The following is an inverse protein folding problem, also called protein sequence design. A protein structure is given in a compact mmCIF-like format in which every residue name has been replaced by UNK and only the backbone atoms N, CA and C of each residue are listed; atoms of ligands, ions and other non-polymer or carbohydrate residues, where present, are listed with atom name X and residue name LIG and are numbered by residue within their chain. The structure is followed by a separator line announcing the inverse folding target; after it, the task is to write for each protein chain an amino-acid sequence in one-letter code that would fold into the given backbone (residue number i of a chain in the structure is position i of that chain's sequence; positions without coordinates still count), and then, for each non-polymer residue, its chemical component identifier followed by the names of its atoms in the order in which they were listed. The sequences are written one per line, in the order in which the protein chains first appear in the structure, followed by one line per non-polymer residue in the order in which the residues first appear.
data_IF_087283677253
#
_entry.id   IF_087283677253
#
_cell.length_a   1.000
_cell.length_b   1.000
_cell.length_c   1.000
_cell.angle_alpha   90.00
_cell.angle_beta   90.00
_cell.angle_gamma   90.00
#
_symmetry.space_group_name_H-M   'P 1'
#
loop_
_entity.id
_entity.type
_entity.pdbx_description
1 polymer ?
#
# COMPACT_ATOMS: atom_id res chain seq x y z
N UNK A 1 16.74 12.89 -1.45
CA UNK A 1 15.85 13.31 -0.01
C UNK A 1 16.78 13.91 1.06
N UNK A 2 17.01 13.46 2.03
CA UNK A 2 17.82 13.24 3.32
C UNK A 2 18.54 14.73 3.19
N UNK A 3 19.11 15.05 1.92
CA UNK A 3 19.64 16.23 2.02
C UNK A 3 18.93 17.66 1.43
N UNK A 4 18.07 17.46 0.98
CA UNK A 4 16.80 18.24 1.08
C UNK A 4 16.27 18.39 2.06
N UNK A 5 15.70 18.19 3.14
CA UNK A 5 15.01 17.87 4.60
C UNK A 5 15.25 19.22 5.34
N UNK A 6 14.82 20.11 4.56
CA UNK A 6 15.30 21.45 5.81
C UNK A 6 13.85 21.62 6.73
N UNK A 7 12.75 21.06 6.68
CA UNK A 7 11.13 21.04 7.72
C UNK A 7 11.02 20.28 8.01
N UNK A 8 10.03 20.36 8.80
CA UNK A 8 9.35 19.34 9.80
C UNK A 8 8.37 18.88 8.77
N UNK A 9 8.83 18.11 8.23
CA UNK A 9 7.27 17.54 6.96
C UNK A 9 6.75 16.83 7.36
N UNK A 10 5.62 16.29 7.91
CA UNK A 10 5.13 14.65 8.04
C UNK A 10 4.85 14.03 6.64
N UNK A 11 4.15 14.54 5.82
CA UNK A 11 3.95 14.46 4.63
C UNK A 11 4.76 15.05 3.20
N UNK A 12 4.69 13.90 2.24
CA UNK A 12 4.98 15.04 0.90
C UNK A 12 4.20 16.22 0.42
N UNK A 13 3.08 16.07 0.96
CA UNK A 13 2.23 17.15 0.54
C UNK A 13 2.38 18.81 1.17
N UNK A 14 3.06 18.62 2.65
CA UNK A 14 3.83 19.59 3.22
C UNK A 14 5.28 19.97 3.03
N UNK A 15 5.79 19.38 2.27
CA UNK A 15 7.21 19.66 1.17
C UNK A 15 7.07 20.78 0.70
N UNK A 16 7.68 21.85 0.42
CA UNK A 16 7.13 22.85 -0.53
C UNK A 16 7.93 22.83 -1.95
N UNK A 17 7.08 23.76 -2.52
CA UNK A 17 7.40 23.11 -4.08
C UNK A 17 8.79 23.42 -4.62
N UNK A 18 9.37 24.58 -3.95
CA UNK A 18 10.64 24.75 -4.16
C UNK A 18 11.47 23.57 -4.06
N UNK A 19 11.63 22.99 -2.81
CA UNK A 19 12.38 21.80 -2.36
C UNK A 19 11.87 20.60 -2.99
N UNK A 20 10.60 20.22 -3.63
CA UNK A 20 10.52 19.46 -4.59
C UNK A 20 11.55 19.46 -6.03
N UNK A 21 10.99 21.04 -6.50
CA UNK A 21 11.81 21.42 -7.64
C UNK A 21 13.60 20.50 -7.65
N UNK A 22 14.17 21.31 -6.26
CA UNK A 22 15.76 21.11 -6.27
C UNK A 22 15.73 19.58 -5.60
N UNK A 23 14.61 18.59 -5.57
CA UNK A 23 14.78 17.31 -4.98
C UNK A 23 14.77 16.46 -7.05
N UNK A 24 14.26 17.27 -7.65
CA UNK A 24 13.93 16.43 -8.73
C UNK A 24 14.78 17.06 -10.05
N UNK A 25 15.53 18.26 -9.89
CA UNK A 25 16.50 18.82 -10.54
C UNK A 25 18.20 17.67 -10.41
N UNK A 26 18.20 17.78 -8.87
CA UNK A 26 19.39 16.60 -8.72
C UNK A 26 19.00 14.79 -9.19
N UNK A 27 17.63 14.51 -9.43
CA UNK A 27 17.58 13.63 -10.02
C UNK A 27 17.46 13.82 -11.03
N UNK A 28 17.41 14.70 -12.13
CA UNK A 28 17.64 14.92 -13.19
C UNK A 28 19.16 14.85 -13.79
N UNK A 29 19.89 15.60 -12.74
CA UNK A 29 21.51 15.66 -12.99
C UNK A 29 22.23 13.64 -13.13
N UNK A 30 21.24 13.51 -12.29
CA UNK A 30 22.72 11.75 -12.22
C UNK A 30 21.58 10.84 -12.89
N UNK A 31 20.74 11.02 -13.70
CA UNK A 31 19.95 9.96 -14.37
C UNK A 31 19.76 10.37 -15.85
N UNK A 32 19.86 9.84 -16.72
CA UNK A 32 19.45 9.90 -18.45
C UNK A 32 17.59 9.45 -18.24
N UNK A 33 16.99 10.40 -18.71
CA UNK A 33 15.90 10.45 -18.95
C UNK A 33 15.61 10.11 -20.46
N UNK A 34 14.67 9.25 -20.85
CA UNK A 34 14.47 9.00 -22.43
C UNK A 34 13.25 10.06 -23.00
N UNK A 35 13.61 10.30 -24.36
CA UNK A 35 12.99 11.30 -24.90
C UNK A 35 11.51 11.07 -24.63
N UNK A 36 10.02 11.74 -24.39
CA UNK A 36 9.21 11.03 -24.50
C UNK A 36 8.64 10.53 -22.89
N UNK A 37 9.67 10.84 -22.11
CA UNK A 37 9.63 9.73 -20.73
C UNK A 37 9.27 10.52 -19.92
N UNK A 38 9.38 11.88 -19.96
CA UNK A 38 9.69 12.73 -18.53
C UNK A 38 8.52 13.03 -17.87
N UNK A 39 7.57 12.96 -17.90
CA UNK A 39 6.05 13.28 -17.93
C UNK A 39 5.92 11.95 -16.81
N UNK A 40 6.13 10.97 -17.46
CA UNK A 40 6.25 9.34 -16.32
C UNK A 40 6.90 9.28 -15.42
N UNK A 41 8.02 9.62 -15.81
CA UNK A 41 9.23 9.30 -14.95
C UNK A 41 8.92 10.33 -13.79
N UNK A 42 8.58 11.28 -13.63
CA UNK A 42 8.47 12.44 -13.04
C UNK A 42 7.39 12.32 -11.77
N UNK A 43 6.36 11.71 -12.26
CA UNK A 43 4.70 10.92 -11.65
C UNK A 43 5.38 9.64 -11.08
N UNK A 44 6.13 8.91 -11.48
CA UNK A 44 6.76 7.46 -10.83
C UNK A 44 7.92 8.37 -9.44
N UNK A 45 8.44 9.00 -9.70
CA UNK A 45 9.63 9.99 -9.16
C UNK A 45 8.58 10.30 -7.98
N UNK A 46 8.13 11.25 -7.88
CA UNK A 46 7.24 11.82 -7.26
C UNK A 46 6.20 10.70 -6.33
N UNK A 47 5.21 10.03 -6.56
CA UNK A 47 5.12 8.70 -5.65
C UNK A 47 6.44 8.11 -4.76
N UNK A 48 7.34 7.83 -5.51
CA UNK A 48 8.42 7.20 -4.92
C UNK A 48 9.01 8.29 -3.40
N UNK A 49 9.37 9.49 -3.43
CA UNK A 49 9.23 10.69 -2.81
C UNK A 49 8.41 9.97 -1.27
N UNK A 50 6.73 10.49 -2.01
CA UNK A 50 5.75 10.03 -1.32
C UNK A 50 6.16 9.29 -0.29
N UNK A 51 6.35 7.99 -0.85
CA UNK A 51 6.40 6.52 0.33
C UNK A 51 8.05 6.39 0.63
N UNK A 52 9.02 6.93 0.28
CA UNK A 52 10.17 7.28 1.14
C UNK A 52 10.68 8.39 2.24
N UNK A 53 10.02 9.06 2.30
CA UNK A 53 9.50 10.06 3.47
C UNK A 53 9.41 9.93 4.47
N UNK A 54 7.75 9.20 4.18
CA UNK A 54 6.99 8.47 5.38
C UNK A 54 7.50 7.55 5.88
N UNK A 55 8.20 6.65 5.29
CA UNK A 55 8.87 5.38 5.80
C UNK A 55 9.63 5.90 6.44
N UNK A 56 10.64 6.93 5.96
CA UNK A 56 11.88 6.69 6.47
C UNK A 56 11.79 7.67 7.77
N UNK A 57 10.61 8.87 7.84
CA UNK A 57 10.33 9.34 9.17
C UNK A 57 9.53 8.63 10.40
N UNK A 58 8.72 7.10 9.75
CA UNK A 58 8.36 6.37 10.63
C UNK A 58 9.74 5.46 11.34
N UNK A 59 10.30 5.48 10.57
CA UNK A 59 11.28 4.13 11.23
C UNK A 59 12.38 5.20 12.20
N UNK A 60 12.82 6.18 11.90
CA UNK A 60 13.47 7.44 12.66
C UNK A 60 12.72 7.38 13.96
N UNK A 61 11.13 7.53 13.69
CA UNK A 61 10.66 7.55 14.85
C UNK A 61 10.33 6.58 15.91
N UNK A 62 10.57 4.94 15.23
CA UNK A 62 10.03 4.23 15.76
C UNK A 62 11.62 3.65 16.51
N UNK A 63 12.55 3.96 16.06
CA UNK A 63 13.90 3.70 16.45
C UNK A 63 14.26 4.69 17.29
N UNK A 64 14.07 5.88 17.80
CA UNK A 64 14.17 6.65 18.89
C UNK A 64 13.28 6.56 19.58
N UNK A 65 12.05 6.03 19.66
CA UNK A 65 10.85 5.98 20.83
C UNK A 65 11.56 4.66 21.72
N UNK A 66 12.25 3.43 20.84
CA UNK A 66 12.74 2.44 21.45
C UNK A 66 14.01 2.77 22.32
N UNK A 67 14.71 3.87 21.81
CA UNK A 67 16.01 4.45 22.44
C UNK A 67 15.88 5.69 23.12
N UNK A 68 14.29 6.03 23.44
CA UNK A 68 14.31 6.44 24.51
C UNK A 68 13.12 6.29 25.77
N UNK A 69 13.15 4.46 25.62
CA UNK A 69 11.87 4.28 26.28
C UNK A 69 10.81 3.89 26.26
N UNK A 70 10.39 4.78 25.34
CA UNK A 70 8.44 4.66 25.29
C UNK A 70 8.35 6.34 25.07
N UNK A 71 9.09 7.23 25.32
CA UNK A 71 9.64 8.75 25.48
C UNK A 71 9.85 9.19 24.85
N UNK A 72 9.08 9.43 23.93
CA UNK A 72 9.62 10.22 22.60
C UNK A 72 10.20 12.11 23.14
N UNK A 73 9.89 12.29 24.21
CA UNK A 73 10.69 13.82 24.65
C UNK A 73 12.10 13.77 25.13
N UNK A 74 12.65 12.44 25.49
CA UNK A 74 13.82 12.26 25.98
C UNK A 74 14.72 12.07 24.44
N UNK A 75 14.57 12.26 23.56
CA UNK A 75 15.13 11.68 22.34
C UNK A 75 15.69 13.44 20.98
N UNK A 76 15.09 14.05 22.23
CA UNK A 76 15.29 15.96 21.73
C UNK A 76 16.82 16.08 21.76
N UNK A 77 17.64 15.70 22.52
CA UNK A 77 19.11 15.62 22.62
C UNK A 77 19.43 15.14 21.50
N UNK A 78 18.94 14.20 20.90
CA UNK A 78 19.74 13.33 19.80
C UNK A 78 18.78 13.13 18.49
N UNK A 79 18.82 14.16 17.64
CA UNK A 79 18.48 14.20 16.11
C UNK A 79 18.92 13.47 15.38
N UNK A 80 18.73 12.73 14.45
CA UNK A 80 19.38 12.41 13.64
C UNK A 80 20.67 12.83 12.49
N UNK A 81 21.16 12.79 11.98
CA UNK A 81 22.67 13.81 11.09
C UNK A 81 21.91 14.41 10.17
N UNK A 82 20.98 14.24 9.38
CA UNK A 82 19.53 14.53 8.16
C UNK A 82 18.86 15.70 8.51
N UNK A 83 18.28 15.84 10.05
CA UNK A 83 17.42 16.20 10.50
C UNK A 83 18.44 17.60 11.35
N UNK A 84 17.86 18.64 11.02
CA UNK A 84 18.74 19.64 12.10
C UNK A 84 18.04 19.90 12.99
N UNK A 85 18.80 20.32 14.52
CA UNK A 85 17.90 20.26 16.16
C UNK A 85 16.16 21.07 16.04
N UNK A 86 16.50 22.29 15.29
CA UNK A 86 15.09 22.48 15.82
C UNK A 86 13.93 21.92 14.84
N UNK A 87 14.01 21.03 13.37
CA UNK A 87 12.86 20.76 12.66
C UNK A 87 12.65 19.28 13.75
N UNK A 88 13.95 18.88 14.15
CA UNK A 88 13.89 17.75 15.40
C UNK A 88 13.05 17.63 16.23
N UNK A 89 13.11 18.95 16.90
CA UNK A 89 12.40 19.82 17.97
C UNK A 89 10.76 19.36 17.36
N UNK A 90 10.16 20.18 16.68
CA UNK A 90 9.16 20.57 15.84
C UNK A 90 8.47 19.35 15.63
N UNK A 91 9.42 18.07 15.21
CA UNK A 91 8.68 16.92 14.61
C UNK A 91 8.21 16.20 16.13
N UNK A 92 9.02 16.16 16.80
CA UNK A 92 8.97 15.38 18.33
C UNK A 92 7.46 16.22 18.93
N UNK A 93 7.39 17.55 18.73
CA UNK A 93 6.40 17.98 19.39
C UNK A 93 4.94 17.87 18.50
N UNK A 94 5.27 17.36 17.24
CA UNK A 94 3.89 16.91 15.98
C UNK A 94 3.47 15.58 16.97
N UNK A 95 4.40 14.83 17.39
CA UNK A 95 4.39 13.48 17.07
C UNK A 95 4.22 13.13 19.06
N UNK A 96 4.20 13.98 19.91
CA UNK A 96 3.91 13.44 21.12
C UNK A 96 2.47 14.21 21.31
N UNK A 97 1.73 15.14 20.87
CA UNK A 97 0.56 15.75 20.16
C UNK A 97 -0.58 14.81 21.03
N UNK A 98 -1.34 15.51 21.50
CA UNK A 98 -2.90 14.49 21.44
C UNK A 98 -3.23 13.99 20.57
N UNK A 99 -3.45 15.11 19.73
CA UNK A 99 -4.31 15.17 18.28
C UNK A 99 -3.35 14.03 17.37
N UNK A 100 -1.75 14.01 17.12
CA UNK A 100 -1.49 12.86 16.53
C UNK A 100 -1.49 11.47 17.21
N UNK A 101 -1.27 11.83 18.61
CA UNK A 101 -1.90 10.16 19.34
C UNK A 101 -2.89 9.53 19.02
N UNK A 102 -4.00 10.58 19.38
CA UNK A 102 -5.30 9.88 18.70
C UNK A 102 -4.88 9.16 17.41
N UNK A 103 -4.57 9.91 16.47
CA UNK A 103 -5.08 9.90 14.80
C UNK A 103 -3.86 7.98 14.58
N UNK A 104 -2.76 8.17 15.37
CA UNK A 104 -2.00 7.05 15.54
C UNK A 104 -2.88 5.50 15.83
N UNK A 105 -3.22 5.44 17.39
CA UNK A 105 -4.07 5.18 18.16
C UNK A 105 -5.28 4.66 17.04
N UNK A 106 -5.96 5.24 16.79
CA UNK A 106 -6.96 4.65 15.70
C UNK A 106 -6.34 3.91 14.75
N UNK A 107 -5.52 4.44 13.92
CA UNK A 107 -4.73 3.64 12.67
C UNK A 107 -3.90 1.97 12.74
N UNK A 108 -3.78 1.87 14.59
CA UNK A 108 -3.28 0.90 15.16
C UNK A 108 -4.51 -0.49 15.28
N UNK A 109 -5.56 0.32 15.84
CA UNK A 109 -6.77 0.01 16.23
C UNK A 109 -7.38 -0.45 15.01
N UNK A 110 -7.40 0.43 13.51
CA UNK A 110 -8.22 -0.32 12.15
C UNK A 110 -6.94 -1.06 11.78
N UNK A 111 -6.10 -1.49 12.06
CA UNK A 111 -4.68 -2.80 11.67
C UNK A 111 -4.99 -3.72 12.22
N UNK A 112 -5.34 -3.91 13.64
CA UNK A 112 -5.33 -4.97 14.38
C UNK A 112 -7.21 -5.16 14.69
N UNK A 113 -8.04 -4.59 13.87
CA UNK A 113 -9.31 -4.90 13.99
C UNK A 113 -9.64 -6.50 13.11
N UNK A 114 -10.26 -7.39 13.93
CA UNK A 114 -10.19 -8.58 12.96
C UNK A 114 -11.14 -8.46 12.24
N UNK A 115 -11.07 -9.61 11.29
CA UNK A 115 -11.95 -10.15 10.29
C UNK A 115 -11.91 -11.43 10.32
N UNK A 116 -13.64 -12.27 9.94
CA UNK A 116 -13.95 -13.30 10.32
C UNK A 116 -13.08 -13.97 11.60
N UNK A 117 -12.73 -13.38 12.57
CA UNK A 117 -12.12 -13.96 14.20
C UNK A 117 -10.61 -13.69 13.55
N UNK A 118 -9.96 -13.19 12.66
CA UNK A 118 -8.16 -13.06 12.49
C UNK A 118 -7.95 -11.79 11.81
N UNK A 119 -7.08 -11.24 12.68
CA UNK A 119 -6.18 -10.15 11.95
C UNK A 119 -5.83 -10.50 10.11
N UNK A 120 -5.75 -9.67 9.33
CA UNK A 120 -5.84 -9.99 8.23
C UNK A 120 -4.63 -9.92 7.37
N UNK A 121 -3.69 -10.76 7.13
CA UNK A 121 -2.13 -11.17 6.56
C UNK A 121 -1.97 -11.80 5.29
N UNK A 122 -0.95 -11.29 4.72
CA UNK A 122 -0.17 -11.77 3.27
C UNK A 122 1.20 -12.30 3.63
N UNK A 123 1.37 -13.04 2.83
CA UNK A 123 3.02 -13.77 2.47
C UNK A 123 3.59 -12.91 1.77
N UNK A 124 2.61 -11.62 0.80
CA UNK A 124 3.66 -11.03 -0.30
C UNK A 124 4.79 -10.25 0.20
N UNK A 125 5.16 -10.46 1.00
CA UNK A 125 6.60 -9.44 1.67
C UNK A 125 6.54 -8.43 0.88
N UNK A 126 7.71 -7.54 1.12
CA UNK A 126 8.06 -6.22 0.39
C UNK A 126 7.41 -6.45 -0.98
N UNK A 127 7.59 -7.29 -1.82
CA UNK A 127 7.38 -7.60 -3.52
C UNK A 127 5.30 -7.11 -3.72
N UNK A 128 5.24 -6.04 -4.45
CA UNK A 128 4.47 -5.38 -5.19
C UNK A 128 3.18 -6.64 -5.57
N UNK A 129 1.91 -7.11 -5.37
CA UNK A 129 0.95 -7.62 -5.90
C UNK A 129 1.07 -8.23 -7.64
N UNK A 130 1.58 -6.80 -8.75
CA UNK A 130 1.89 -6.80 -9.84
C UNK A 130 3.07 -7.83 -10.13
N UNK A 131 4.14 -7.57 -8.98
CA UNK A 131 5.14 -8.05 -9.71
C UNK A 131 5.20 -9.73 -8.94
N UNK A 132 4.41 -10.01 -8.38
CA UNK A 132 3.83 -11.17 -7.74
C UNK A 132 3.31 -12.23 -8.90
N UNK A 133 2.30 -11.42 -9.58
CA UNK A 133 1.47 -11.69 -10.97
C UNK A 133 2.55 -12.18 -12.16
N UNK A 134 3.15 -11.12 -12.53
CA UNK A 134 4.44 -11.04 -13.28
C UNK A 134 5.56 -12.14 -13.15
N UNK A 135 5.69 -12.55 -12.17
CA UNK A 135 6.66 -13.69 -12.00
C UNK A 135 6.07 -15.12 -11.95
N UNK A 136 4.90 -15.01 -11.40
CA UNK A 136 3.80 -15.91 -11.82
C UNK A 136 3.41 -16.48 -13.44
N UNK A 137 3.06 -15.09 -14.04
CA UNK A 137 2.95 -15.83 -15.20
C UNK A 137 4.19 -15.89 -16.33
N UNK A 138 5.39 -15.39 -15.87
CA UNK A 138 6.44 -16.39 -16.17
C UNK A 138 6.73 -17.57 -16.05
N UNK A 139 6.62 -17.84 -14.83
CA UNK A 139 6.43 -19.45 -14.18
C UNK A 139 5.17 -20.48 -14.89
N UNK A 140 4.10 -19.99 -15.05
CA UNK A 140 2.94 -20.61 -15.78
C UNK A 140 3.00 -20.15 -17.02
N UNK A 141 3.82 -19.61 -18.25
CA UNK A 141 3.81 -18.96 -19.35
C UNK A 141 2.53 -19.00 -19.94
N UNK A 142 1.72 -18.44 -19.01
CA UNK A 142 -0.04 -17.67 -19.02
C UNK A 142 -0.10 -16.63 -17.99
N UNK A 143 -1.31 -16.36 -18.39
CA UNK A 143 -1.66 -15.51 -17.27
C UNK A 143 -2.10 -16.02 -16.23
N UNK A 144 -1.73 -15.77 -15.15
CA UNK A 144 -2.40 -16.39 -13.53
C UNK A 144 -4.20 -16.19 -13.44
N UNK A 145 -4.66 -16.76 -13.03
CA UNK A 145 -6.03 -16.58 -12.77
C UNK A 145 -6.31 -15.70 -10.91
N UNK A 146 -6.83 -15.46 -10.95
CA UNK A 146 -7.36 -14.78 -9.58
C UNK A 146 -7.05 -15.55 -8.28
N UNK A 147 -7.22 -16.87 -8.64
CA UNK A 147 -7.52 -17.83 -7.08
C UNK A 147 -5.57 -17.92 -7.19
N UNK A 148 -5.03 -17.99 -8.48
CA UNK A 148 -3.55 -18.27 -8.40
C UNK A 148 -2.80 -16.91 -8.00
N UNK A 149 -3.00 -15.64 -8.54
CA UNK A 149 -2.59 -14.63 -7.78
C UNK A 149 -3.05 -14.53 -6.19
N UNK A 150 -3.89 -14.79 -5.87
CA UNK A 150 -4.26 -14.53 -4.43
C UNK A 150 -4.04 -15.88 -3.72
N UNK A 151 -3.82 -17.00 -4.12
CA UNK A 151 -3.20 -18.00 -3.35
C UNK A 151 -1.36 -17.97 -3.06
N UNK A 152 -1.20 -17.18 -4.08
CA UNK A 152 0.56 -16.37 -4.06
C UNK A 152 1.04 -15.34 -3.10
N UNK A 153 -0.07 -15.04 -2.52
CA UNK A 153 -0.38 -14.15 -1.67
C UNK A 153 -0.30 -14.02 -0.07
N UNK A 154 -1.30 -14.97 -0.23
CA UNK A 154 -2.56 -15.29 1.02
C UNK A 154 -2.46 -16.78 1.75
N UNK A 155 -1.36 -17.76 0.94
CA UNK A 155 -1.04 -19.50 1.33
C UNK A 155 0.34 -19.28 2.27
N UNK A 156 0.59 -19.76 3.11
CA UNK A 156 2.48 -20.20 2.96
C UNK A 156 2.48 -21.44 2.11
N UNK A 157 4.26 -21.27 2.27
CA UNK A 157 4.88 -22.20 1.44
C UNK A 157 4.39 -21.70 -0.37
N UNK A 158 4.74 -20.77 -0.80
CA UNK A 158 4.07 -19.98 -2.30
C UNK A 158 2.84 -20.22 -2.88
N UNK A 159 1.74 -20.51 -2.03
CA UNK A 159 0.85 -20.60 -2.32
C UNK A 159 0.34 -22.04 -2.39
N UNK A 160 1.38 -23.11 -2.08
CA UNK A 160 0.76 -24.75 -1.79
C UNK A 160 0.38 -25.24 -0.70
N UNK A 161 0.68 -24.12 0.59
CA UNK A 161 0.17 -24.61 2.25
C UNK A 161 -1.17 -23.89 2.41
N UNK A 162 -1.35 -23.93 3.37
CA UNK A 162 -2.62 -23.22 3.92
C UNK A 162 -2.56 -21.83 4.10
N UNK A 163 -4.07 -21.40 4.32
CA UNK A 163 -4.10 -19.75 4.19
C UNK A 163 -3.73 -19.20 5.46
N UNK A 164 -2.94 -17.87 5.64
CA UNK A 164 -2.63 -17.29 6.48
C UNK A 164 -3.34 -16.67 8.12
N UNK A 165 -4.88 -16.44 7.33
CA UNK A 165 -5.74 -15.81 7.99
C UNK A 165 -6.99 -16.24 7.93
N UNK A 166 -7.92 -16.29 8.59
CA UNK A 166 -9.55 -16.63 7.86
C UNK A 166 -10.22 -15.66 7.50
N UNK A 167 -9.72 -14.89 7.13
CA UNK A 167 -10.22 -13.60 6.40
C UNK A 167 -10.32 -14.69 4.90
N UNK A 168 -8.86 -14.73 4.40
CA UNK A 168 -8.68 -15.48 3.11
C UNK A 168 -9.24 -16.59 2.92
N UNK A 169 -9.10 -17.48 3.87
CA UNK A 169 -9.85 -18.79 3.72
C UNK A 169 -11.65 -18.61 3.45
N UNK A 170 -12.32 -17.80 4.04
CA UNK A 170 -13.57 -17.04 4.11
C UNK A 170 -13.93 -16.43 2.82
N UNK A 171 -12.94 -15.95 2.21
CA UNK A 171 -13.30 -15.31 0.47
C UNK A 171 -13.41 -16.00 0.05
N UNK A 172 -12.08 -17.35 0.56
CA UNK A 172 -12.03 -18.32 -1.27
C UNK A 172 -13.41 -19.29 -1.13
N UNK A 173 -14.00 -19.71 0.30
CA UNK A 173 -14.82 -20.16 0.46
C UNK A 173 -16.40 -19.39 -0.29
N UNK A 174 -16.32 -18.12 0.16
CA UNK A 174 -17.67 -18.01 -0.93
C UNK A 174 -16.95 -17.54 -1.96
N UNK A 175 -16.03 -17.07 -2.52
CA UNK A 175 -15.73 -17.52 -4.17
C UNK A 175 -15.90 -18.67 -4.71
N UNK A 176 -15.72 -19.73 -4.17
CA UNK A 176 -16.29 -21.01 -4.59
C UNK A 176 -17.44 -21.52 -4.69
N UNK A 177 -18.29 -20.90 -3.75
CA UNK A 177 -19.47 -21.11 -3.71
C UNK A 177 -20.23 -20.32 -5.04
N UNK A 178 -19.93 -19.25 -4.96
CA UNK A 178 -20.13 -18.51 -6.31
C UNK A 178 -20.44 -18.72 -7.69
N UNK A 179 -18.81 -19.00 -7.65
CA UNK A 179 -18.06 -19.55 -9.09
C UNK A 179 -19.42 -20.87 -9.17
N UNK A 180 -19.90 -21.82 -8.23
CA UNK A 180 -20.37 -23.27 -7.86
C UNK A 180 -21.91 -23.41 -8.89
N UNK A 181 -22.31 -21.90 -8.60
CA UNK A 181 -23.79 -21.36 -8.98
C UNK A 181 -23.92 -20.91 -10.22
N UNK A 182 -22.81 -20.35 -10.81
CA UNK A 182 -22.69 -19.63 -11.87
C UNK A 182 -22.29 -20.58 -13.43
N UNK A 183 -22.46 -22.08 -12.85
CA UNK A 183 -21.95 -23.32 -13.83
C UNK A 183 -21.98 -22.89 -15.57
N UNK A 184 -22.15 -22.34 -16.02
CA UNK A 184 -22.04 -21.57 -17.58
C UNK A 184 -20.61 -21.48 -17.89
N UNK A 185 -19.90 -21.47 -16.64
CA UNK A 185 -18.32 -21.24 -16.88
C UNK A 185 -17.46 -22.39 -16.89
N UNK A 186 -16.67 -22.25 -17.70
CA UNK A 186 -15.50 -23.66 -17.62
C UNK A 186 -14.52 -23.94 -15.99
N UNK A 187 -14.19 -24.81 -15.43
CA UNK A 187 -13.33 -25.02 -14.33
C UNK A 187 -12.75 -24.00 -13.68
N UNK A 188 -12.55 -24.15 -12.41
CA UNK A 188 -12.05 -22.66 -12.45
C UNK A 188 -10.28 -22.25 -12.89
N UNK A 189 -9.93 -23.22 -13.39
CA UNK A 189 -8.39 -22.92 -14.16
C UNK A 189 -8.97 -22.60 -15.34
N UNK A 190 -10.35 -22.46 -16.18
CA UNK A 190 -10.59 -21.93 -17.52
C UNK A 190 -11.38 -20.70 -16.97
N UNK A 191 -11.38 -20.32 -15.62
CA UNK A 191 -12.11 -18.86 -15.98
C UNK A 191 -11.10 -17.78 -16.45
N UNK A 192 -12.20 -16.96 -17.20
CA UNK A 192 -11.15 -15.52 -17.86
C UNK A 192 -10.12 -15.41 -16.91
N UNK A 193 -9.32 -14.82 -16.95
CA UNK A 193 -7.42 -14.42 -16.11
C UNK A 193 -8.37 -13.49 -14.82
N UNK A 194 -9.14 -12.24 -15.00
CA UNK A 194 -10.10 -11.84 -14.11
C UNK A 194 -11.31 -11.85 -14.17
N UNK A 195 -12.18 -12.74 -13.95
CA UNK A 195 -13.74 -12.49 -13.62
C UNK A 195 -14.18 -11.73 -12.33
N UNK A 196 -13.71 -10.62 -12.39
CA UNK A 196 -14.02 -9.68 -11.01
C UNK A 196 -15.29 -9.72 -10.78
N UNK A 197 -16.31 -9.57 -11.26
CA UNK A 197 -17.76 -9.63 -10.45
C UNK A 197 -17.89 -10.96 -9.35
N UNK A 198 -17.64 -11.74 -9.77
CA UNK A 198 -17.80 -12.96 -8.39
C UNK A 198 -16.61 -12.40 -7.40
N UNK A 199 -15.65 -12.06 -7.43
CA UNK A 199 -14.27 -11.78 -6.27
C UNK A 199 -15.09 -10.59 -5.32
N UNK A 200 -15.75 -9.48 -6.62
CA UNK A 200 -16.40 -8.40 -5.68
C UNK A 200 -17.69 -9.02 -4.86
N UNK A 201 -18.42 -10.32 -5.59
CA UNK A 201 -19.57 -10.24 -4.35
C UNK A 201 -18.70 -11.22 -3.24
N UNK A 202 -17.53 -12.12 -3.24
CA UNK A 202 -17.08 -13.06 -2.10
C UNK A 202 -16.04 -11.69 -1.43
N UNK A 203 -16.07 -10.33 -1.81
CA UNK A 203 -14.92 -9.51 -1.03
C UNK A 203 -15.92 -8.29 -0.82
N UNK A 204 -16.73 -7.89 -1.36
CA UNK A 204 -17.33 -6.79 -1.43
C UNK A 204 -17.04 -5.76 -2.35
N UNK A 205 -17.66 -4.64 -2.58
CA UNK A 205 -17.15 -3.81 -3.46
C UNK A 205 -15.96 -3.19 -3.11
N UNK A 206 -14.79 -2.71 -4.02
CA UNK A 206 -13.49 -2.37 -4.24
C UNK A 206 -14.30 -0.50 -2.98
N UNK A 207 -13.20 -0.25 -2.45
CA UNK A 207 -13.10 0.97 -1.65
C UNK A 207 -11.61 1.53 -2.05
N UNK A 208 -11.99 2.89 -2.51
CA UNK A 208 -10.93 3.93 -3.18
C UNK A 208 -10.22 3.51 -4.38
N UNK A 209 -10.62 2.65 -5.25
CA UNK A 209 -10.17 1.43 -6.18
C UNK A 209 -9.17 0.33 -5.50
N UNK A 210 -9.18 -0.33 -4.92
CA UNK A 210 -8.09 -0.93 -3.48
C UNK A 210 -9.40 -2.26 -3.94
N UNK A 211 -9.07 -3.41 -4.84
CA UNK A 211 -9.61 -4.97 -4.86
C UNK A 211 -9.04 -5.69 -3.75
N UNK A 212 -9.31 -6.91 -2.60
CA UNK A 212 -9.05 -7.06 -1.70
C UNK A 212 -8.11 -8.21 -2.40
N UNK A 213 -6.86 -8.36 -1.89
CA UNK A 213 -5.77 -9.37 -2.75
C UNK A 213 -5.36 -9.06 -3.75
N UNK A 214 -5.22 -7.84 -4.40
CA UNK A 214 -4.65 -7.00 -5.95
C UNK A 214 -4.16 -5.97 -5.27
N UNK A 215 -3.79 -5.34 -6.46
CA UNK A 215 -3.22 -4.10 -6.47
C UNK A 215 -4.16 -3.45 -6.87
N UNK A 216 -4.09 -2.00 -6.65
CA UNK A 216 -5.08 -1.07 -7.51
C UNK A 216 -4.89 -1.07 -9.02
N UNK A 217 -6.61 -1.53 -9.70
CA UNK A 217 -7.08 -1.82 -10.51
C UNK A 217 -6.79 -0.18 -11.36
N UNK A 218 -6.14 -0.16 -12.16
CA UNK A 218 -5.46 1.04 -13.28
C UNK A 218 -7.07 1.30 -13.69
N UNK A 219 -7.97 0.74 -14.27
CA UNK A 219 -8.88 0.32 -14.54
C UNK A 219 -10.53 0.59 -13.63
N UNK A 220 -10.46 0.38 -12.64
CA UNK A 220 -11.91 0.90 -11.57
C UNK A 220 -12.01 1.76 -11.45
N UNK A 221 -11.62 3.23 -12.04
CA UNK A 221 -11.88 4.36 -12.06
C UNK A 221 -13.42 4.37 -12.96
N UNK A 222 -13.11 3.89 -14.16
CA UNK A 222 -14.41 3.75 -14.84
C UNK A 222 -15.21 2.97 -14.62
N UNK A 223 -15.52 2.38 -13.74
CA UNK A 223 -16.63 1.20 -13.30
C UNK A 223 -16.98 2.38 -12.11
N UNK A 224 -16.76 2.90 -11.20
CA UNK A 224 -16.70 3.69 -9.69
C UNK A 224 -17.35 4.29 -10.43
N UNK A 225 -17.41 5.56 -11.68
CA UNK A 225 -17.84 6.57 -12.12
C UNK A 225 -19.38 6.09 -12.65
N UNK A 226 -19.52 5.23 -12.55
CA UNK A 226 -21.29 4.64 -13.35
C UNK A 226 -22.30 4.99 -12.16
N UNK A 227 -22.19 4.74 -10.62
CA UNK A 227 -22.84 4.78 -9.46
C UNK A 227 -23.19 5.76 -8.95
N UNK A 228 -22.64 7.01 -9.06
CA UNK A 228 -22.88 8.32 -8.88
C UNK A 228 -23.63 9.74 -9.53
N UNK A 229 -24.74 8.75 -10.17
CA UNK A 229 -25.99 9.98 -10.53
C UNK A 229 -27.22 9.00 -10.57
N UNK A 230 -27.90 8.98 -8.96
CA UNK A 230 -29.20 9.10 -9.06
C UNK A 230 -29.15 10.02 -7.66
N UNK A 231 -29.81 11.30 -7.61
CA UNK A 231 -30.88 11.67 -7.54
C UNK A 231 -31.05 11.79 -5.78
N UNK A 232 -30.96 13.13 -5.84
CA UNK A 232 -32.64 13.86 -4.48
C UNK A 232 -32.61 15.16 -5.26
N UNK A 233 -33.68 16.27 -5.13
CA UNK A 233 -33.65 17.22 -4.83
C UNK A 233 -34.42 16.98 -3.42
#
# INVERSE_FOLDING_TARGET
MRQFFNGPWLSWREVPTHAKVGMWNKFEEIHTILPGQLHHVHQVWNKHCQRRLTTSLGRVRSQKLLEAKGDLNKARDKPPNWISRENWNKLIDIWISPKWKKKSEANKNNRNTMKNGSISKHCGGSITFVNHDERLKLKLRREPTIVESFNRTHKTKQGMGGYVDKRSEAVMAKYSAEYSKNMVMPPPQMAPPRDYDLWFEATGVPTHGHVYGFSPLEDLTGIIGQSSSASDL
#
